data_IF_328016484626
#
_entry.id   IF_328016484626
#
_cell.length_a   1.000
_cell.length_b   1.000
_cell.length_c   1.000
_cell.angle_alpha   90.00
_cell.angle_beta   90.00
_cell.angle_gamma   90.00
#
_symmetry.space_group_name_H-M   'P 1'
#
loop_
_entity.id
_entity.type
_entity.pdbx_description
1 polymer ?
#
# COMPACT_ATOMS: atom_id res chain seq x y z
N UNK A 1 -18.40 -12.05 11.14
CA UNK A 1 -17.13 -12.09 10.66
C UNK A 1 -17.02 -10.94 11.86
N UNK A 2 -15.62 -10.55 11.60
CA UNK A 2 -14.10 -9.80 12.63
C UNK A 2 -14.03 -9.16 11.60
N UNK A 3 -14.52 -7.36 11.85
CA UNK A 3 -14.04 -6.09 11.05
C UNK A 3 -12.50 -5.98 11.12
N UNK A 4 -12.29 -5.72 9.92
CA UNK A 4 -10.55 -5.58 9.93
C UNK A 4 -10.60 -4.11 9.91
N UNK A 5 -9.47 -3.52 9.94
CA UNK A 5 -8.85 -2.05 9.47
C UNK A 5 -8.72 -2.29 7.90
N UNK A 6 -8.92 -1.56 7.16
CA UNK A 6 -8.28 -2.02 5.99
C UNK A 6 -8.36 -0.97 4.83
N UNK A 7 -7.54 -0.22 4.50
CA UNK A 7 -7.02 0.56 3.61
C UNK A 7 -6.57 0.45 2.59
N UNK A 8 -7.29 1.19 1.39
CA UNK A 8 -7.63 0.52 -0.14
C UNK A 8 -6.68 2.05 -0.89
N UNK A 9 -5.84 1.98 -1.01
CA UNK A 9 -4.88 2.92 -2.09
C UNK A 9 -5.01 3.22 -3.61
N UNK A 10 -5.59 3.67 -4.50
CA UNK A 10 -5.30 3.27 -5.79
C UNK A 10 -4.25 4.50 -6.21
N UNK A 11 -3.01 4.05 -6.55
CA UNK A 11 -1.93 4.71 -7.05
C UNK A 11 -2.45 5.34 -8.56
N UNK A 12 -2.32 6.66 -9.00
CA UNK A 12 -2.34 6.93 -10.22
C UNK A 12 -1.23 7.94 -10.45
N UNK A 13 -1.13 7.55 -12.10
CA UNK A 13 0.74 8.09 -12.51
C UNK A 13 0.27 8.19 -13.78
N UNK A 14 1.61 8.51 -14.72
CA UNK A 14 1.32 8.43 -15.99
C UNK A 14 1.65 9.55 -16.53
N UNK A 15 1.71 9.74 -17.97
CA UNK A 15 2.19 10.87 -18.22
C UNK A 15 0.55 11.94 -19.03
N UNK A 16 1.01 12.96 -18.14
CA UNK A 16 -0.52 13.90 -18.69
C UNK A 16 -1.25 13.56 -17.28
N UNK A 17 -1.08 12.63 -15.97
CA UNK A 17 -1.62 12.62 -14.75
C UNK A 17 -2.18 13.89 -14.20
N UNK A 18 -3.38 14.37 -13.91
CA UNK A 18 -4.31 15.31 -13.39
C UNK A 18 -5.96 15.00 -12.57
N UNK A 19 -6.35 15.54 -11.41
CA UNK A 19 -7.35 14.79 -11.10
C UNK A 19 -8.68 14.83 -11.67
N UNK A 20 -8.53 16.22 -12.80
CA UNK A 20 -9.38 15.93 -14.08
C UNK A 20 -9.34 14.74 -14.98
N UNK A 21 -8.04 14.97 -15.41
CA UNK A 21 -7.67 13.15 -15.69
C UNK A 21 -7.75 11.85 -15.42
N UNK A 22 -7.72 11.65 -14.26
CA UNK A 22 -7.76 10.56 -13.47
C UNK A 22 -9.47 10.43 -13.28
N UNK A 23 -10.19 12.02 -12.85
CA UNK A 23 -11.44 11.53 -12.84
C UNK A 23 -12.30 11.06 -14.49
N UNK A 24 -12.07 11.17 -15.42
CA UNK A 24 -12.51 11.15 -16.79
C UNK A 24 -11.82 9.76 -17.24
N UNK A 25 -10.72 9.07 -17.15
CA UNK A 25 -10.27 8.09 -17.37
C UNK A 25 -9.37 7.35 -16.16
N UNK A 26 -10.14 7.02 -15.14
CA UNK A 26 -9.10 6.35 -14.50
C UNK A 26 -8.70 5.25 -14.39
N UNK A 27 -8.91 3.59 -15.07
CA UNK A 27 -8.41 2.85 -15.84
C UNK A 27 -7.04 3.39 -16.19
N UNK A 28 -7.29 4.66 -17.20
CA UNK A 28 -6.05 4.60 -18.38
C UNK A 28 -4.55 5.39 -17.04
N UNK A 29 -4.87 5.82 -16.43
CA UNK A 29 -4.04 6.44 -15.44
C UNK A 29 -3.52 5.14 -13.96
N UNK A 30 -4.59 4.42 -13.88
CA UNK A 30 -4.38 3.63 -12.71
C UNK A 30 -3.09 2.88 -12.80
N UNK A 31 -2.05 3.07 -12.11
CA UNK A 31 -0.58 2.68 -11.53
C UNK A 31 -0.41 0.94 -10.92
N UNK A 32 -1.25 1.31 -9.70
CA UNK A 32 -1.43 -0.08 -8.79
C UNK A 32 -2.73 -0.07 -7.75
N UNK A 33 -3.07 -0.46 -7.35
CA UNK A 33 -3.87 -0.71 -6.19
C UNK A 33 -3.06 -1.24 -5.28
N UNK A 34 -2.84 -0.26 -3.80
CA UNK A 34 -2.30 -1.00 -2.46
C UNK A 34 -3.21 -0.83 -1.47
N UNK A 35 -3.01 -1.81 -0.31
CA UNK A 35 -3.59 -2.67 0.23
C UNK A 35 -2.88 -2.48 1.67
N UNK A 36 -3.73 -1.82 3.07
CA UNK A 36 -3.33 -2.22 4.04
C UNK A 36 -4.69 -2.79 4.74
N UNK A 37 -4.20 -4.23 5.57
CA UNK A 37 -5.14 -4.80 6.18
C UNK A 37 -4.42 -4.92 7.51
N UNK A 38 -5.08 -4.42 8.64
CA UNK A 38 -4.42 -4.82 10.18
C UNK A 38 -4.91 -6.28 10.89
N UNK A 39 -4.06 -7.38 11.28
CA UNK A 39 -4.48 -8.71 11.31
C UNK A 39 -3.76 -8.83 12.28
N UNK A 40 -4.64 -9.00 13.74
CA UNK A 40 -4.12 -8.75 15.21
C UNK A 40 -3.16 -10.11 15.35
N UNK A 41 -2.15 -9.67 15.72
CA UNK A 41 -0.80 -10.58 16.13
C UNK A 41 -0.09 -10.92 14.95
N UNK A 42 -0.69 -10.85 13.90
CA UNK A 42 0.40 -10.62 12.69
C UNK A 42 2.07 -10.34 12.41
N UNK A 43 2.32 -9.24 12.86
CA UNK A 43 3.19 -7.92 12.84
C UNK A 43 3.45 -7.23 14.18
N UNK A 44 3.43 -7.64 15.46
CA UNK A 44 2.93 -6.55 16.50
C UNK A 44 4.32 -5.20 16.31
N UNK A 45 5.37 -5.59 15.63
CA UNK A 45 6.25 -4.40 16.12
C UNK A 45 6.28 -3.56 15.13
N UNK A 46 5.34 -3.64 14.05
CA UNK A 46 4.44 -2.97 12.63
C UNK A 46 3.07 -2.56 12.92
N UNK A 47 2.97 -3.03 13.98
CA UNK A 47 1.34 -2.56 14.22
C UNK A 47 0.13 -3.61 13.84
N UNK A 48 0.74 -4.71 13.38
CA UNK A 48 0.01 -5.48 12.95
C UNK A 48 -0.45 -5.61 11.18
N UNK A 49 0.07 -4.79 10.72
CA UNK A 49 -0.09 -4.18 9.41
C UNK A 49 0.17 -5.25 8.36
N UNK A 50 -0.64 -6.11 7.49
CA UNK A 50 -0.03 -6.70 5.68
C UNK A 50 -0.63 -5.79 5.16
N UNK A 51 0.45 -5.69 4.28
CA UNK A 51 0.53 -4.96 3.30
C UNK A 51 0.63 -5.36 2.02
N UNK A 52 -0.06 -4.75 0.96
CA UNK A 52 -0.05 -5.84 -0.63
C UNK A 52 -0.25 -4.53 -1.76
N UNK A 53 0.90 -4.53 -2.96
CA UNK A 53 0.69 -3.94 -4.23
C UNK A 53 0.17 -5.10 -5.29
N UNK A 54 -0.90 -4.65 -5.54
CA UNK A 54 -1.42 -5.23 -6.84
C UNK A 54 -1.04 -4.26 -8.38
N UNK A 55 -1.20 -4.82 -9.56
CA UNK A 55 -0.89 -3.90 -10.64
C UNK A 55 -2.64 -3.47 -11.07
N UNK A 56 -2.51 -2.79 -11.90
CA UNK A 56 -3.67 -2.74 -12.54
C UNK A 56 -4.57 -4.03 -13.02
N UNK A 57 -3.72 -4.76 -13.40
CA UNK A 57 -4.92 -6.29 -13.74
C UNK A 57 -4.86 -7.62 -12.56
N UNK A 58 -4.36 -6.97 -11.44
CA UNK A 58 -5.12 -7.61 -10.14
C UNK A 58 -3.85 -9.15 -9.93
N UNK A 59 -2.60 -8.73 -10.79
CA UNK A 59 -1.53 -9.68 -10.06
C UNK A 59 -0.69 -9.18 -8.51
N UNK A 60 -0.06 -9.05 -8.15
CA UNK A 60 0.79 -9.32 -7.25
C UNK A 60 1.91 -8.53 -7.91
N UNK A 61 2.44 -7.22 -7.39
CA UNK A 61 3.76 -6.47 -7.95
C UNK A 61 4.59 -6.88 -7.38
N UNK A 62 5.76 -7.01 -8.12
CA UNK A 62 7.40 -7.22 -7.48
C UNK A 62 8.00 -5.87 -7.65
N UNK A 63 9.11 -5.98 -6.69
CA UNK A 63 10.36 -5.22 -6.51
C UNK A 63 11.72 -5.98 -7.71
N UNK A 64 12.41 -5.35 -8.05
CA UNK A 64 13.64 -5.06 -9.14
C UNK A 64 14.13 -7.12 -8.83
N UNK A 65 13.73 -7.42 -7.63
CA UNK A 65 14.83 -8.22 -7.58
C UNK A 65 13.76 -9.40 -7.46
N UNK A 66 12.39 -9.78 -8.08
CA UNK A 66 11.52 -10.69 -8.11
C UNK A 66 10.63 -10.57 -7.25
N UNK A 67 11.00 -10.20 -6.00
CA UNK A 67 10.09 -9.99 -4.62
C UNK A 67 9.00 -9.80 -4.71
N UNK A 68 8.41 -10.62 -4.51
CA UNK A 68 6.27 -10.18 -4.32
C UNK A 68 6.55 -9.25 -3.34
N UNK A 69 5.24 -8.07 -4.00
CA UNK A 69 4.72 -6.83 -2.50
C UNK A 69 3.69 -7.58 -1.93
N UNK A 70 4.11 -8.28 -0.90
CA UNK A 70 2.61 -8.52 -0.48
C UNK A 70 3.14 -9.27 0.80
N UNK A 71 2.76 -8.99 2.08
CA UNK A 71 3.12 -9.58 3.50
C UNK A 71 3.72 -8.61 4.26
N UNK A 72 4.95 -8.84 4.63
CA UNK A 72 5.97 -7.69 5.49
C UNK A 72 7.02 -6.93 4.85
N UNK A 73 6.23 -6.72 3.82
CA UNK A 73 7.01 -5.96 2.84
C UNK A 73 8.10 -4.54 3.68
N UNK A 74 9.34 -5.17 3.04
CA UNK A 74 10.50 -4.94 3.39
C UNK A 74 10.40 -4.45 4.49
N UNK A 75 10.24 -5.13 5.85
CA UNK A 75 10.92 -5.34 7.41
C UNK A 75 11.68 -5.06 7.03
N UNK A 76 12.49 -4.47 8.25
CA UNK A 76 14.19 -4.48 8.50
C UNK A 76 14.83 -3.69 7.54
N UNK A 77 14.18 -3.45 6.10
CA UNK A 77 14.88 -2.49 5.23
C UNK A 77 14.82 -1.20 5.60
N UNK A 78 16.02 -0.21 4.96
CA UNK A 78 16.15 1.23 4.89
C UNK A 78 14.55 1.93 4.10
N UNK A 79 14.42 1.23 3.12
CA UNK A 79 13.15 1.78 1.97
C UNK A 79 12.50 0.64 1.82
N UNK A 80 11.14 1.53 1.42
CA UNK A 80 9.34 0.38 1.23
C UNK A 80 8.69 0.76 1.87
N UNK A 81 7.55 -0.49 2.13
CA UNK A 81 6.36 -0.22 2.36
C UNK A 81 6.56 -0.03 4.64
N UNK A 82 6.63 -0.83 4.99
CA UNK A 82 7.00 -0.28 5.98
C UNK A 82 8.22 0.54 6.51
N UNK A 83 9.14 0.97 6.43
CA UNK A 83 9.97 1.67 6.23
C UNK A 83 9.22 3.05 6.26
N UNK A 84 8.83 3.34 5.32
CA UNK A 84 8.28 4.89 5.00
C UNK A 84 6.85 4.86 6.09
N UNK A 85 6.41 3.98 6.54
CA UNK A 85 5.01 4.14 6.98
C UNK A 85 5.27 4.02 8.63
N UNK A 86 6.58 3.51 9.08
CA UNK A 86 7.39 3.61 10.04
C UNK A 86 7.53 5.25 10.82
N UNK A 87 7.41 6.18 9.89
CA UNK A 87 7.87 7.79 9.91
C UNK A 87 6.36 8.45 10.01
N UNK A 88 5.38 7.55 9.92
CA UNK A 88 3.82 8.19 9.69
C UNK A 88 3.22 8.61 11.57
N UNK A 89 2.82 9.56 11.58
CA UNK A 89 2.17 10.67 12.99
C UNK A 89 1.22 9.41 13.65
N UNK A 90 1.38 9.72 15.04
CA UNK A 90 -0.04 8.46 15.45
C UNK A 90 0.10 7.35 15.74
N UNK A 91 1.20 6.70 15.37
CA UNK A 91 2.09 5.60 15.97
C UNK A 91 1.26 4.43 15.31
N UNK A 92 0.57 4.41 14.56
CA UNK A 92 -0.69 3.54 13.81
C UNK A 92 -0.37 3.23 11.95
N UNK A 93 0.97 3.68 11.62
CA UNK A 93 1.83 3.57 10.73
C UNK A 93 0.82 4.14 9.46
N UNK A 94 0.15 5.36 9.40
CA UNK A 94 -1.05 5.89 8.87
C UNK A 94 -1.13 7.20 9.00
N UNK A 95 -0.83 8.03 7.75
CA UNK A 95 -0.65 9.09 7.34
C UNK A 95 -2.38 9.79 7.59
N UNK A 96 -3.30 9.39 7.33
CA UNK A 96 -4.59 9.79 7.01
C UNK A 96 -5.18 9.63 8.49
N UNK A 97 -4.61 9.60 9.44
CA UNK A 97 -5.78 9.25 10.89
C UNK A 97 -5.16 10.53 11.94
N UNK A 98 -4.67 11.59 11.89
CA UNK A 98 -4.28 12.47 12.54
C UNK A 98 -5.15 13.60 12.90
#
# INVERSE_FOLDING_TARGET
>A
GKLHDIIVKRNYGGEGVSIVNVANQPAKYLQAITVMLKRPGYDPENRDWFWVRYRPDGSIDSNPEGVMLAGKVAKGEAEGCIACHAAAPGDDMVFLRD
#
